data_IF_259504863259
#
_entry.id   IF_259504863259
#
_cell.length_a   1.000
_cell.length_b   1.000
_cell.length_c   1.000
_cell.angle_alpha   90.00
_cell.angle_beta   90.00
_cell.angle_gamma   90.00
#
_symmetry.space_group_name_H-M   'P 1'
#
loop_
_entity.id
_entity.type
_entity.pdbx_description
1 polymer ?
#
# COMPACT_ATOMS: atom_id res chain seq x y z
N UNK A 1 -8.28 2.88 12.04
CA UNK A 1 -6.85 3.48 11.76
C UNK A 1 -6.68 3.52 10.44
N UNK A 2 -6.16 4.34 9.68
CA UNK A 2 -5.70 4.61 8.06
C UNK A 2 -4.25 4.21 8.52
N UNK A 3 -3.57 3.32 7.64
CA UNK A 3 -1.84 3.20 7.61
C UNK A 3 -1.52 4.49 6.66
N UNK A 4 -0.76 4.96 7.28
CA UNK A 4 0.58 6.02 6.00
C UNK A 4 1.77 5.10 6.14
N UNK A 5 2.11 5.40 4.61
CA UNK A 5 3.80 4.76 4.27
C UNK A 5 3.95 6.03 3.08
N UNK A 6 5.18 5.81 2.80
CA UNK A 6 6.17 6.85 1.51
C UNK A 6 5.95 6.24 0.84
N UNK A 7 6.36 4.47 0.61
CA UNK A 7 6.11 4.01 -0.72
C UNK A 7 5.80 2.73 -0.69
N UNK A 8 4.63 2.03 -1.65
CA UNK A 8 4.42 0.69 -1.64
C UNK A 8 5.30 -0.02 -2.93
N UNK A 9 5.94 -0.78 -2.73
CA UNK A 9 6.10 -1.82 -3.60
C UNK A 9 5.86 -3.09 -3.87
N UNK A 10 6.03 -4.21 -3.24
CA UNK A 10 5.42 -6.07 -3.37
C UNK A 10 4.16 -6.16 -2.08
N UNK A 11 3.97 -4.87 -1.54
CA UNK A 11 3.07 -4.63 -0.33
C UNK A 11 3.32 -5.67 0.45
N UNK A 12 4.15 -6.35 0.63
CA UNK A 12 4.66 -7.25 1.71
C UNK A 12 4.88 -6.68 3.18
N UNK A 13 5.58 -5.93 2.86
CA UNK A 13 5.87 -5.05 4.34
C UNK A 13 4.29 -4.57 5.44
N UNK A 14 3.79 -3.15 4.07
CA UNK A 14 2.29 -3.28 4.61
C UNK A 14 1.65 -3.85 5.04
N UNK A 15 1.46 -5.33 4.22
CA UNK A 15 0.31 -6.12 4.75
C UNK A 15 0.64 -6.83 6.17
N UNK A 16 2.17 -6.86 6.70
CA UNK A 16 2.96 -7.32 8.21
C UNK A 16 2.41 -6.11 9.10
N UNK A 17 2.31 -4.81 9.19
CA UNK A 17 2.18 -3.71 9.80
C UNK A 17 0.57 -3.61 9.76
N UNK A 18 -0.21 -4.08 8.68
CA UNK A 18 -1.56 -4.03 9.09
C UNK A 18 -2.19 -5.52 9.92
N UNK A 19 -1.60 -6.77 9.59
CA UNK A 19 -1.75 -7.49 10.86
C UNK A 19 -1.54 -7.39 12.20
N UNK A 20 0.02 -6.57 12.22
CA UNK A 20 -0.29 -6.39 13.77
C UNK A 20 -0.78 -5.27 13.97
N UNK A 21 -1.36 -4.60 13.85
CA UNK A 21 -2.62 -2.97 13.81
C UNK A 21 -3.83 -3.67 14.55
N UNK A 22 -4.25 -5.09 13.07
CA UNK A 22 -5.32 -5.66 13.43
C UNK A 22 -5.21 -7.06 14.91
N UNK A 23 -4.32 -7.88 15.49
CA UNK A 23 -3.88 -8.29 16.49
C UNK A 23 -4.10 -7.12 17.62
N UNK A 24 -3.59 -5.89 17.64
CA UNK A 24 -3.66 -5.33 18.47
C UNK A 24 -5.50 -4.61 19.28
N UNK A 25 -6.63 -5.03 18.02
CA UNK A 25 -7.32 -4.80 18.23
C UNK A 25 -8.21 -4.00 17.40
N UNK A 26 -7.20 -3.05 16.90
CA UNK A 26 -7.46 -2.04 15.62
C UNK A 26 -8.06 -2.43 14.41
N UNK A 27 -9.30 -1.91 14.32
CA UNK A 27 -9.75 -2.08 12.64
C UNK A 27 -8.71 -1.18 11.67
N UNK A 28 -8.03 -1.38 10.63
CA UNK A 28 -7.79 -1.20 9.56
C UNK A 28 -8.59 -0.76 8.63
N UNK A 29 -9.08 0.71 8.10
CA UNK A 29 -9.67 1.30 7.17
C UNK A 29 -9.10 1.48 5.48
N UNK A 30 -8.25 1.73 5.73
CA UNK A 30 -7.53 1.85 4.25
C UNK A 30 -5.55 2.06 4.90
N UNK A 31 -5.06 2.18 4.09
CA UNK A 31 -3.43 2.58 3.74
C UNK A 31 -3.35 3.33 2.73
N UNK A 32 -3.13 4.52 2.93
CA UNK A 32 -2.37 5.40 2.28
C UNK A 32 -1.02 5.76 1.80
N UNK A 33 -0.90 5.95 0.83
CA UNK A 33 0.58 6.08 0.16
C UNK A 33 1.00 6.70 -0.22
N UNK A 34 2.04 7.42 -0.19
CA UNK A 34 2.87 8.55 -1.03
C UNK A 34 2.61 8.52 -2.65
N UNK A 35 3.45 7.05 -2.69
CA UNK A 35 4.11 6.58 -4.17
C UNK A 35 4.04 5.53 -4.23
N UNK A 36 3.05 4.92 -5.45
CA UNK A 36 3.21 3.36 -6.04
C UNK A 36 4.06 2.90 -6.96
N UNK A 37 5.25 1.81 -6.43
CA UNK A 37 6.21 1.71 -7.31
C UNK A 37 5.67 0.75 -8.71
N UNK A 38 4.65 0.78 -8.76
CA UNK A 38 3.84 -0.41 -9.67
C UNK A 38 4.43 -1.50 -9.80
N UNK A 39 4.71 -1.93 -9.00
CA UNK A 39 5.86 -3.50 -8.85
C UNK A 39 4.44 -4.95 -7.78
N UNK A 40 3.21 -4.44 -8.13
CA UNK A 40 2.39 -5.52 -7.82
C UNK A 40 1.95 -5.13 -6.06
N UNK A 41 2.55 -4.57 -5.40
CA UNK A 41 2.01 -4.13 -4.24
C UNK A 41 0.56 -3.80 -3.87
N UNK A 42 -0.22 -3.14 -4.72
CA UNK A 42 -1.74 -2.30 -4.70
C UNK A 42 -1.90 -3.95 -4.67
N UNK A 43 -1.67 -4.51 -5.92
CA UNK A 43 -2.97 -5.96 -6.17
C UNK A 43 -2.57 -6.86 -4.61
N UNK A 44 -1.64 -6.68 -4.58
CA UNK A 44 -1.14 -7.63 -3.09
C UNK A 44 -2.06 -7.63 -1.96
N UNK A 45 -2.23 -6.19 -1.35
CA UNK A 45 -3.05 -5.45 -0.37
C UNK A 45 -4.49 -5.19 -0.60
N UNK A 46 -4.79 -5.70 -1.87
CA UNK A 46 -6.10 -5.33 -1.96
C UNK A 46 -6.69 -7.06 -2.19
N UNK A 47 -5.95 -7.72 -3.04
CA UNK A 47 -6.12 -9.50 -2.95
C UNK A 47 -6.07 -9.85 -1.15
N UNK A 48 -5.51 -8.94 -0.43
CA UNK A 48 -5.63 -9.20 0.76
C UNK A 48 -6.92 -8.86 1.60
N UNK A 49 -8.03 -8.45 0.94
CA UNK A 49 -9.17 -7.44 1.11
C UNK A 49 -8.85 -5.91 2.23
N UNK A 50 -7.92 -5.30 1.79
CA UNK A 50 -7.40 -4.56 1.89
C UNK A 50 -7.23 -2.80 1.03
N UNK A 51 -8.21 -1.92 1.87
CA UNK A 51 -7.86 -0.87 0.64
C UNK A 51 -6.85 0.09 0.58
N UNK A 52 -6.37 0.37 -0.37
CA UNK A 52 -4.83 1.02 -1.19
C UNK A 52 -5.39 2.23 -1.65
N UNK A 53 -4.91 3.40 -1.07
CA UNK A 53 -5.64 4.44 -1.48
C UNK A 53 -3.83 5.36 -2.15
N UNK A 54 -3.35 5.73 -3.41
CA UNK A 54 -1.91 6.19 -3.63
C UNK A 54 -2.07 7.74 -3.97
N UNK A 55 -1.13 8.38 -3.77
CA UNK A 55 -1.27 9.85 -4.03
C UNK A 55 -0.25 9.84 -5.56
N UNK A 56 0.15 9.55 -5.42
CA UNK A 56 1.51 9.08 -6.81
C UNK A 56 1.65 7.73 -7.09
N UNK A 57 1.73 7.63 -8.69
CA UNK A 57 2.34 6.63 -9.04
C UNK A 57 3.84 6.72 -9.28
N UNK A 58 5.01 5.56 -10.12
CA UNK A 58 6.19 5.96 -10.74
C UNK A 58 5.73 6.85 -11.85
N UNK A 59 4.70 6.33 -12.73
CA UNK A 59 4.57 7.68 -13.66
C UNK A 59 4.35 8.93 -13.73
N UNK A 60 4.05 9.39 -12.68
CA UNK A 60 3.96 10.37 -12.40
C UNK A 60 5.39 11.41 -12.31
N UNK A 61 6.35 10.68 -12.28
CA UNK A 61 7.98 10.91 -11.94
C UNK A 61 9.02 10.56 -12.75
N UNK A 62 8.61 8.98 -13.41
CA UNK A 62 9.26 8.80 -14.46
C UNK A 62 8.23 8.24 -15.80
N UNK A 63 9.35 8.26 -16.82
CA UNK A 63 8.33 7.75 -18.30
C UNK A 63 8.26 6.21 -17.92
N UNK A 64 7.21 5.89 -18.78
CA UNK A 64 7.11 4.28 -19.22
C UNK A 64 8.15 3.71 -19.80
N UNK A 65 8.95 2.39 -19.64
CA UNK A 65 9.99 1.67 -20.14
C UNK A 65 9.27 1.66 -21.37
N UNK A 66 9.64 1.82 -22.68
CA UNK A 66 9.12 1.59 -23.48
C UNK A 66 8.74 -0.54 -23.62
#
# INVERSE_FOLDING_TARGET
VIMLEDVVTSGGSLLRAISRVEEAGLKVLASMILVARMEGGREAVEKAGHKLISLFSRHDFLPNKP
#
